data_IF_003906315417
#
_entry.id   IF_003906315417
#
_cell.length_a   1.000
_cell.length_b   1.000
_cell.length_c   1.000
_cell.angle_alpha   90.00
_cell.angle_beta   90.00
_cell.angle_gamma   90.00
#
_symmetry.space_group_name_H-M   'P 1'
#
loop_
_entity.id
_entity.type
_entity.pdbx_description
1 polymer ?
#
# COMPACT_ATOMS: atom_id res chain seq x y z
N UNK A 1 19.51 -5.68 6.00
CA UNK A 1 20.85 -5.95 4.45
C UNK A 1 20.38 -5.07 3.60
N UNK A 2 21.01 -3.90 3.36
CA UNK A 2 20.46 -2.69 2.00
C UNK A 2 21.16 -3.31 0.70
N UNK A 3 20.37 -3.01 0.06
CA UNK A 3 20.47 -3.42 -1.75
C UNK A 3 20.12 -2.33 -2.44
N UNK A 4 21.52 -1.58 -2.89
CA UNK A 4 21.85 -0.25 -3.31
C UNK A 4 21.09 0.22 -4.17
N UNK A 5 20.49 0.77 -5.02
CA UNK A 5 19.45 1.46 -6.40
C UNK A 5 19.67 2.90 -6.43
N UNK A 6 20.95 3.44 -7.12
CA UNK A 6 21.04 5.01 -7.37
C UNK A 6 21.17 5.73 -6.36
N UNK A 7 22.01 6.62 -6.42
CA UNK A 7 22.41 7.79 -5.13
C UNK A 7 21.10 8.76 -5.00
N UNK A 8 20.02 8.34 -5.34
CA UNK A 8 19.00 9.43 -4.83
C UNK A 8 17.86 8.55 -4.26
N UNK A 9 17.85 7.11 -4.18
CA UNK A 9 17.19 6.08 -3.67
C UNK A 9 17.40 4.93 -2.69
N UNK A 10 16.64 4.52 -1.98
CA UNK A 10 17.00 3.37 -0.62
C UNK A 10 15.58 2.48 -0.75
N UNK A 11 15.97 1.27 -0.81
CA UNK A 11 15.44 -0.01 -0.19
C UNK A 11 14.97 0.10 1.48
N UNK A 12 13.88 0.39 1.95
CA UNK A 12 13.77 0.22 3.08
C UNK A 12 12.89 -1.23 3.52
N UNK A 13 12.76 -1.48 4.39
CA UNK A 13 11.87 -2.99 5.22
C UNK A 13 10.88 -2.13 5.83
N UNK A 14 9.53 -2.39 5.03
CA UNK A 14 8.59 -1.54 6.09
C UNK A 14 7.43 -2.73 6.24
N UNK A 15 6.74 -2.56 7.62
CA UNK A 15 5.86 -3.41 7.66
C UNK A 15 4.53 -3.02 6.58
N UNK A 16 3.91 -3.89 5.86
CA UNK A 16 2.65 -3.92 5.09
C UNK A 16 1.74 -3.41 5.96
N UNK A 17 -0.21 -3.57 5.12
CA UNK A 17 -0.89 -2.30 6.02
C UNK A 17 -1.55 -3.32 6.94
N UNK A 18 -1.49 -4.80 6.36
CA UNK A 18 -1.73 -6.12 7.13
C UNK A 18 -0.70 -6.44 7.87
N UNK A 19 -0.01 -6.02 8.31
CA UNK A 19 1.30 -6.35 9.48
C UNK A 19 2.32 -7.52 8.48
N UNK A 20 2.14 -7.79 7.12
CA UNK A 20 3.15 -8.67 6.68
C UNK A 20 4.49 -7.47 6.42
N UNK A 21 5.20 -8.47 6.05
CA UNK A 21 6.62 -7.76 6.12
C UNK A 21 7.00 -7.49 4.51
N UNK A 22 7.39 -6.10 3.75
CA UNK A 22 7.03 -5.60 2.77
C UNK A 22 8.63 -4.49 2.69
N UNK A 23 8.72 -4.42 1.42
CA UNK A 23 9.60 -3.19 1.01
C UNK A 23 9.34 -2.27 0.17
N UNK A 24 9.31 -1.19 0.67
CA UNK A 24 9.30 0.12 -0.28
C UNK A 24 10.65 0.85 -0.60
N UNK A 25 10.30 1.37 -1.85
CA UNK A 25 11.45 2.43 -2.57
C UNK A 25 11.05 3.95 -1.86
N UNK A 26 12.37 4.30 -1.11
CA UNK A 26 12.10 6.06 -1.02
C UNK A 26 13.44 6.75 -0.85
N UNK A 27 12.97 7.80 -1.36
CA UNK A 27 14.29 8.95 -1.50
C UNK A 27 15.17 9.06 -0.23
N UNK A 28 16.28 8.44 -0.48
CA UNK A 28 17.69 8.59 0.52
C UNK A 28 17.48 9.17 1.62
N UNK A 29 17.46 10.70 1.62
CA UNK A 29 16.63 11.12 2.87
C UNK A 29 15.31 11.02 3.45
N UNK A 30 14.92 10.09 3.15
CA UNK A 30 13.42 9.95 4.11
C UNK A 30 14.22 8.85 4.09
N UNK A 31 14.91 8.14 3.88
CA UNK A 31 15.01 6.95 4.21
C UNK A 31 16.50 6.71 5.72
N UNK A 32 16.59 7.91 6.04
CA UNK A 32 17.21 8.31 7.31
C UNK A 32 16.80 8.90 8.55
N UNK A 33 15.05 9.15 8.11
CA UNK A 33 14.62 10.03 8.76
C UNK A 33 13.17 8.91 9.35
N UNK A 34 13.53 9.12 10.69
CA UNK A 34 11.92 7.83 11.10
C UNK A 34 10.71 9.05 11.15
N UNK A 35 10.74 9.87 11.09
CA UNK A 35 9.21 10.81 10.99
C UNK A 35 8.65 10.61 9.76
N UNK A 36 9.67 11.18 8.78
CA UNK A 36 9.45 10.46 7.14
C UNK A 36 8.88 9.15 6.99
N UNK A 37 9.56 8.46 7.32
CA UNK A 37 9.56 6.55 7.14
C UNK A 37 7.40 6.64 7.95
N UNK A 38 7.48 7.30 9.25
CA UNK A 38 6.07 6.87 9.41
C UNK A 38 5.13 7.68 9.11
N UNK A 39 5.79 8.89 7.90
CA UNK A 39 4.56 9.67 7.40
C UNK A 39 4.10 8.40 6.13
N UNK A 40 5.00 7.82 5.60
CA UNK A 40 4.95 7.21 4.21
C UNK A 40 4.59 6.00 4.55
N UNK A 41 4.83 5.40 6.01
CA UNK A 41 3.76 3.87 6.12
C UNK A 41 2.04 4.71 6.82
N UNK A 42 2.22 5.95 7.30
CA UNK A 42 0.62 6.21 7.40
C UNK A 42 -0.31 6.62 6.16
N UNK A 43 0.38 6.86 5.16
CA UNK A 43 -0.09 7.02 3.86
C UNK A 43 -0.38 5.82 3.16
N UNK A 44 0.25 4.64 3.01
CA UNK A 44 0.34 3.58 2.44
C UNK A 44 -0.71 3.31 3.41
N UNK A 45 -1.14 2.92 4.55
CA UNK A 45 -2.38 2.25 5.20
C UNK A 45 -3.37 3.10 5.24
N UNK A 46 -3.87 4.29 4.69
CA UNK A 46 -4.88 5.07 4.18
C UNK A 46 -5.04 4.94 3.19
N UNK A 47 -4.38 4.70 1.94
CA UNK A 47 -4.13 3.93 0.81
C UNK A 47 -4.78 2.77 0.81
N UNK A 48 -4.37 2.43 1.21
CA UNK A 48 -5.02 0.52 1.65
C UNK A 48 -6.44 0.47 1.67
N UNK A 49 -6.77 1.19 2.76
CA UNK A 49 -7.77 1.32 3.78
C UNK A 49 -8.96 1.80 2.77
N UNK A 50 -8.50 2.65 1.95
CA UNK A 50 -9.32 3.37 0.68
C UNK A 50 -9.53 2.87 -0.86
N UNK A 51 -8.76 1.55 -0.84
CA UNK A 51 -8.53 0.96 -1.83
C UNK A 51 -9.38 -0.25 -1.74
N UNK A 52 -9.41 -1.14 -0.44
CA UNK A 52 -9.77 -2.37 -0.09
C UNK A 52 -11.81 -1.80 -0.24
N UNK A 53 -12.38 -0.68 0.16
CA UNK A 53 -13.62 0.38 0.08
C UNK A 53 -14.06 0.30 -1.22
N UNK A 54 -13.34 0.77 -1.94
CA UNK A 54 -13.52 1.02 -3.70
C UNK A 54 -13.78 -0.61 -3.71
N UNK A 55 -12.79 -1.83 -3.16
CA UNK A 55 -12.81 -3.27 -4.48
C UNK A 55 -14.37 -3.64 -3.85
N UNK A 56 -14.38 -3.38 -2.56
CA UNK A 56 -15.60 -3.56 -1.78
C UNK A 56 -16.96 -3.59 -2.54
N UNK A 57 -16.94 -1.86 -2.80
CA UNK A 57 -18.14 -1.15 -3.81
C UNK A 57 -18.02 -1.71 -4.84
N UNK A 58 -17.06 -1.97 -5.60
CA UNK A 58 -16.99 -2.83 -6.89
C UNK A 58 -17.78 -4.15 -6.61
N UNK A 59 -17.23 -4.98 -6.11
CA UNK A 59 -17.82 -5.90 -5.72
C UNK A 59 -19.70 -6.17 -5.42
N UNK A 60 -19.76 -5.14 -4.74
CA UNK A 60 -21.09 -4.94 -4.70
C UNK A 60 -22.17 -4.59 -5.55
N UNK A 61 -21.75 -3.62 -6.25
CA UNK A 61 -22.21 -3.49 -7.61
C UNK A 61 -22.04 -4.85 -8.79
N UNK A 62 -21.06 -5.47 -8.76
CA UNK A 62 -20.86 -6.31 -9.50
C UNK A 62 -22.11 -7.44 -8.84
N UNK A 63 -22.23 -7.94 -7.80
CA UNK A 63 -23.44 -9.01 -7.76
C UNK A 63 -24.79 -8.16 -8.10
N UNK A 64 -24.86 -7.14 -7.60
CA UNK A 64 -26.61 -6.39 -7.84
C UNK A 64 -26.66 -6.25 -9.78
N UNK A 65 -25.46 -6.77 -10.46
CA UNK A 65 -25.46 -6.04 -11.45
C UNK A 65 -25.84 -7.37 -12.65
N UNK A 66 -25.41 -8.71 -12.17
CA UNK A 66 -25.46 -10.42 -12.77
C UNK A 66 -26.99 -10.22 -12.95
N UNK A 67 -27.46 -10.07 -13.82
CA UNK A 67 -28.75 -10.85 -14.23
C UNK A 67 -29.16 -11.76 -13.80
N UNK A 68 -30.39 -11.76 -13.37
CA UNK A 68 -31.33 -12.54 -12.64
C UNK A 68 -31.58 -13.76 -13.77
N UNK A 69 -30.31 -14.46 -13.79
CA UNK A 69 -30.76 -15.94 -14.69
C UNK A 69 -30.69 -16.88 -14.08
N UNK A 70 -31.68 -16.68 -12.97
CA UNK A 70 -31.42 -17.93 -11.87
C UNK A 70 -33.28 -18.12 -11.66
N UNK A 71 -34.09 -18.36 -12.48
CA UNK A 71 -35.49 -18.62 -12.61
C UNK A 71 -36.67 -17.28 -12.80
#
# INVERSE_FOLDING_TARGET
MMIAGGTGHRVVEMPGPDGSTGFAIVEASAAEDPGKLREIRAGLHRWAAERAAIDAEMDGIARASEPDDAK
#
